data_IF_389466374262
#
_entry.id   IF_389466374262
#
_cell.length_a   1.000
_cell.length_b   1.000
_cell.length_c   1.000
_cell.angle_alpha   90.00
_cell.angle_beta   90.00
_cell.angle_gamma   90.00
#
_symmetry.space_group_name_H-M   'P 1'
#
loop_
_entity.id
_entity.type
_entity.pdbx_description
1 polymer ?
#
# COMPACT_ATOMS: atom_id res chain seq x y z
N UNK A 1 -4.17 -18.27 4.71
CA UNK A 1 -3.39 -16.97 4.89
C UNK A 1 -2.40 -16.77 6.20
N UNK A 2 -1.34 -16.87 5.70
CA UNK A 2 -0.14 -16.60 6.39
C UNK A 2 -0.15 -15.60 7.20
N UNK A 3 -0.93 -14.32 6.94
CA UNK A 3 -0.90 -13.05 7.32
C UNK A 3 -2.10 -12.89 8.22
N UNK A 4 -2.90 -14.09 8.73
CA UNK A 4 -4.33 -13.32 8.90
C UNK A 4 -3.92 -12.84 10.11
N UNK A 5 -4.78 -11.64 10.73
CA UNK A 5 -5.15 -10.89 12.07
C UNK A 5 -3.89 -10.18 12.76
N UNK A 6 -2.97 -10.10 11.32
CA UNK A 6 -1.66 -9.13 11.16
C UNK A 6 -2.08 -7.61 10.83
N UNK A 7 -1.60 -6.68 11.18
CA UNK A 7 -1.74 -5.52 10.80
C UNK A 7 -0.20 -5.36 10.14
N UNK A 8 0.29 -4.58 9.12
CA UNK A 8 0.85 -4.15 8.45
C UNK A 8 0.58 -2.49 7.72
N UNK A 9 1.94 -1.61 8.17
CA UNK A 9 1.84 -0.61 7.66
C UNK A 9 2.99 -0.17 6.62
N UNK A 10 2.24 0.03 5.40
CA UNK A 10 3.44 -0.06 4.23
C UNK A 10 3.36 1.60 4.15
N UNK A 11 5.22 1.95 3.92
CA UNK A 11 5.32 2.98 3.91
C UNK A 11 5.70 3.20 2.06
N UNK A 12 5.35 4.23 1.46
CA UNK A 12 5.78 4.35 0.24
C UNK A 12 6.53 5.25 -0.31
N UNK A 13 7.91 5.60 -0.48
CA UNK A 13 8.19 6.46 -1.23
C UNK A 13 8.72 6.47 -2.55
N UNK A 14 8.99 7.87 -2.88
CA UNK A 14 9.78 8.13 -4.68
C UNK A 14 11.03 7.64 -5.21
N UNK A 15 10.38 6.48 -6.42
CA UNK A 15 11.23 5.77 -7.09
C UNK A 15 10.92 5.07 -8.24
N UNK A 16 11.96 4.88 -9.25
CA UNK A 16 11.18 3.80 -10.50
C UNK A 16 10.05 2.65 -9.83
N UNK A 17 11.00 2.08 -9.07
CA UNK A 17 10.49 1.09 -8.31
C UNK A 17 9.20 0.75 -7.55
N UNK A 18 8.52 2.04 -7.30
CA UNK A 18 7.63 2.00 -6.04
C UNK A 18 6.49 1.24 -6.15
N UNK A 19 5.93 1.25 -7.98
CA UNK A 19 4.70 1.07 -8.51
C UNK A 19 4.44 -0.53 -8.69
N UNK A 20 5.54 -1.37 -8.13
CA UNK A 20 5.76 -2.33 -7.35
C UNK A 20 5.02 -2.90 -6.26
N UNK A 21 5.32 -1.76 -5.13
CA UNK A 21 4.60 -2.08 -4.42
C UNK A 21 2.64 -2.29 -3.89
N UNK A 22 2.42 -1.86 -5.39
CA UNK A 22 1.16 -2.21 -5.30
C UNK A 22 0.98 -3.95 -5.52
N UNK A 23 1.80 -4.62 -5.85
CA UNK A 23 1.81 -5.83 -5.66
C UNK A 23 2.18 -6.57 -4.73
N UNK A 24 2.93 -5.78 -3.74
CA UNK A 24 2.92 -6.06 -2.71
C UNK A 24 2.16 -6.12 -1.66
N UNK A 25 1.32 -4.87 -1.36
CA UNK A 25 -0.20 -4.11 -1.79
C UNK A 25 -1.36 -5.96 -1.52
N UNK A 26 -1.17 -5.93 -2.87
CA UNK A 26 -2.23 -6.82 -3.22
C UNK A 26 -1.77 -8.27 -2.45
N UNK A 27 -0.86 -8.87 -2.27
CA UNK A 27 -0.29 -10.15 -1.76
C UNK A 27 -0.71 -10.09 -0.03
N UNK A 28 -0.70 -9.26 -0.23
CA UNK A 28 -0.53 -8.78 1.68
C UNK A 28 -1.94 -9.19 2.49
N UNK A 29 -2.85 -8.47 1.29
CA UNK A 29 -4.39 -8.10 1.87
C UNK A 29 -4.57 -9.94 1.17
N UNK A 30 -4.34 -10.13 0.17
CA UNK A 30 -4.78 -11.51 -0.26
C UNK A 30 -4.38 -12.87 1.02
N UNK A 31 -3.16 -12.46 0.99
CA UNK A 31 -2.78 -13.48 2.59
C UNK A 31 -3.05 -12.97 4.03
N UNK A 32 -3.97 -12.67 4.15
CA UNK A 32 -5.37 -11.65 5.34
C UNK A 32 -4.37 -10.83 5.78
N UNK A 33 -3.60 -9.87 5.76
CA UNK A 33 -3.47 -8.82 6.58
C UNK A 33 -4.42 -7.95 6.40
N UNK A 34 -4.58 -7.16 7.48
CA UNK A 34 -4.68 -5.61 7.32
C UNK A 34 -3.34 -4.87 7.35
N UNK A 35 -3.22 -4.35 5.79
CA UNK A 35 -2.81 -3.13 5.45
C UNK A 35 -3.19 -2.13 5.51
N UNK A 36 -2.65 -1.00 5.49
CA UNK A 36 -2.62 0.76 5.88
C UNK A 36 -1.43 0.88 5.21
N UNK A 37 -1.37 1.83 4.09
CA UNK A 37 -0.62 2.60 3.26
C UNK A 37 -0.17 3.96 3.38
N UNK A 38 1.24 4.40 3.35
CA UNK A 38 1.13 5.72 3.75
C UNK A 38 1.87 6.15 2.69
N UNK A 39 1.90 7.28 1.76
CA UNK A 39 1.99 7.39 0.12
C UNK A 39 2.95 8.61 0.13
N UNK A 40 4.24 8.96 0.13
CA UNK A 40 4.92 9.92 -0.34
C UNK A 40 4.40 11.07 -1.73
N UNK A 41 4.61 12.63 -1.26
CA UNK A 41 4.06 13.47 -3.12
C UNK A 41 5.02 12.91 -3.87
N UNK A 42 6.57 12.31 -3.73
CA UNK A 42 7.11 12.20 -4.58
C UNK A 42 6.63 10.79 -5.19
N UNK A 43 6.16 9.57 -4.45
CA UNK A 43 5.63 8.30 -4.85
C UNK A 43 4.28 8.46 -5.62
N UNK A 44 3.32 9.11 -5.08
CA UNK A 44 2.37 9.69 -5.63
C UNK A 44 2.29 10.32 -7.18
N UNK A 45 3.55 10.90 -7.75
CA UNK A 45 3.67 10.99 -9.30
C UNK A 45 3.91 9.48 -10.13
N UNK A 46 4.45 8.42 -8.89
CA UNK A 46 4.10 7.34 -9.82
C UNK A 46 2.85 6.54 -9.94
N UNK A 47 2.08 6.71 -8.79
CA UNK A 47 1.42 5.39 -8.59
C UNK A 47 0.51 6.48 -7.57
N UNK A 48 -1.02 6.71 -8.47
CA UNK A 48 -1.74 7.80 -7.51
C UNK A 48 -2.82 6.19 -6.00
N UNK A 49 -3.10 6.97 -5.11
CA UNK A 49 -3.50 6.85 -3.80
C UNK A 49 -4.59 5.28 -4.39
N UNK A 50 -5.45 6.05 -4.93
CA UNK A 50 -6.78 5.34 -5.19
C UNK A 50 -6.31 3.69 -5.39
N UNK A 51 -5.43 3.37 -6.01
CA UNK A 51 -4.55 2.18 -6.55
C UNK A 51 -4.52 1.16 -5.59
N UNK A 52 -3.82 1.58 -4.22
CA UNK A 52 -3.78 1.30 -2.64
C UNK A 52 -5.65 1.13 -2.06
N UNK A 53 -5.89 2.34 -2.23
CA UNK A 53 -6.94 1.92 -1.57
C UNK A 53 -7.70 0.95 -2.72
N UNK A 54 -8.04 0.93 -3.85
CA UNK A 54 -8.71 -0.48 -4.10
C UNK A 54 -7.85 -1.88 -4.21
N UNK A 55 -6.99 -2.09 -3.84
CA UNK A 55 -5.55 -3.20 -3.35
C UNK A 55 -6.21 -3.64 -2.17
N UNK A 56 -6.66 -2.75 -1.24
CA UNK A 56 -6.40 -2.71 0.55
C UNK A 56 -7.59 -2.71 1.21
N UNK A 57 -8.54 -2.12 0.38
CA UNK A 57 -10.06 -2.13 0.98
C UNK A 57 -9.72 -0.49 2.19
N UNK A 58 -8.80 0.07 2.04
CA UNK A 58 -8.76 1.10 2.99
C UNK A 58 -7.96 2.30 2.47
N UNK A 59 -8.34 3.38 3.32
CA UNK A 59 -7.39 4.97 2.67
C UNK A 59 -6.33 4.53 2.90
N UNK A 60 -5.85 5.80 1.95
CA UNK A 60 -4.25 5.96 1.93
C UNK A 60 -4.04 7.13 2.36
N UNK A 61 -3.01 6.87 3.35
CA UNK A 61 -1.88 8.46 3.86
C UNK A 61 -1.44 9.26 2.95
N UNK A 62 -1.93 10.14 2.62
CA UNK A 62 -1.10 11.23 1.76
C UNK A 62 -0.35 12.38 2.41
N UNK A 63 -0.62 12.63 3.35
CA UNK A 63 0.08 13.66 4.38
C UNK A 63 -0.60 13.78 6.01
N UNK A 64 0.45 14.63 6.54
CA UNK A 64 0.00 14.58 7.98
C UNK A 64 -1.02 14.73 8.72
#
# INVERSE_FOLDING_TARGET
MPFAGRHVVLGVSGGIACYKSCILARRLTEAGATVDVALTAAAAEFVRPLTFEALTGRPVLTSL
#
